data_IF_195762242195
#
_entry.id   IF_195762242195
#
_cell.length_a   1.000
_cell.length_b   1.000
_cell.length_c   1.000
_cell.angle_alpha   90.00
_cell.angle_beta   90.00
_cell.angle_gamma   90.00
#
_symmetry.space_group_name_H-M   'P 1'
#
loop_
_entity.id
_entity.type
_entity.pdbx_description
1 polymer ?
#
# COMPACT_ATOMS: atom_id res chain seq x y z
N UNK A 1 -9.47 -55.04 -43.82
CA UNK A 1 -10.53 -54.14 -44.87
C UNK A 1 -10.59 -52.76 -44.29
N UNK A 2 -9.59 -51.51 -45.12
CA UNK A 2 -9.12 -50.12 -44.49
C UNK A 2 -10.13 -49.43 -45.31
N UNK A 3 -10.12 -48.01 -44.10
CA UNK A 3 -10.61 -46.82 -44.42
C UNK A 3 -10.21 -46.11 -42.87
N UNK A 4 -8.78 -45.55 -43.28
CA UNK A 4 -8.52 -43.52 -43.58
C UNK A 4 -9.23 -42.83 -42.81
N UNK A 5 -8.18 -42.27 -41.74
CA UNK A 5 -8.25 -40.30 -42.06
C UNK A 5 -9.07 -40.29 -40.64
N UNK A 6 -8.59 -39.21 -39.88
CA UNK A 6 -8.15 -38.20 -39.76
C UNK A 6 -7.69 -37.84 -38.86
N UNK A 7 -6.07 -37.13 -38.93
CA UNK A 7 -5.83 -36.27 -37.71
C UNK A 7 -6.65 -34.93 -37.72
N UNK A 8 -7.01 -34.26 -36.67
CA UNK A 8 -7.26 -32.95 -36.48
C UNK A 8 -7.10 -32.16 -35.03
N UNK A 9 -5.64 -32.30 -34.91
CA UNK A 9 -5.70 -30.64 -34.50
C UNK A 9 -5.63 -31.16 -32.92
N UNK A 10 -4.64 -31.27 -31.92
CA UNK A 10 -4.30 -30.30 -30.47
C UNK A 10 -5.25 -28.96 -30.86
N UNK A 11 -6.21 -28.97 -29.48
CA UNK A 11 -6.70 -27.38 -29.09
C UNK A 11 -5.64 -27.41 -28.32
N UNK A 12 -4.90 -27.11 -28.13
CA UNK A 12 -3.99 -26.27 -26.74
C UNK A 12 -4.31 -24.82 -26.79
N UNK A 13 -5.18 -25.00 -26.17
CA UNK A 13 -5.69 -23.41 -25.74
C UNK A 13 -4.97 -22.80 -24.63
N UNK A 14 -4.51 -21.57 -25.83
CA UNK A 14 -3.48 -21.06 -25.12
C UNK A 14 -3.42 -20.36 -23.41
N UNK A 15 -2.38 -20.74 -22.78
CA UNK A 15 -2.34 -20.01 -21.39
C UNK A 15 -1.87 -18.92 -21.98
N UNK A 16 -1.92 -17.57 -20.98
CA UNK A 16 -1.52 -16.74 -20.74
C UNK A 16 -2.56 -15.45 -21.14
N UNK A 17 -3.36 -14.73 -20.41
CA UNK A 17 -4.32 -13.59 -20.84
C UNK A 17 -4.83 -12.73 -19.61
N UNK A 18 -5.19 -13.48 -18.60
CA UNK A 18 -5.26 -12.18 -17.07
C UNK A 18 -4.44 -12.82 -16.41
N UNK A 19 -2.71 -12.12 -16.38
CA UNK A 19 -2.26 -11.97 -15.50
C UNK A 19 -3.35 -10.83 -14.43
N UNK A 20 -3.81 -11.82 -13.19
CA UNK A 20 -4.94 -11.44 -12.15
C UNK A 20 -4.29 -10.05 -12.09
N UNK A 21 -5.14 -8.93 -11.72
CA UNK A 21 -4.68 -7.84 -11.05
C UNK A 21 -4.80 -8.18 -9.05
N UNK A 22 -3.69 -8.57 -9.10
CA UNK A 22 -3.94 -9.37 -7.75
C UNK A 22 -3.07 -7.80 -6.93
N UNK A 23 -4.57 -7.16 -6.51
CA UNK A 23 -4.74 -6.00 -6.10
C UNK A 23 -3.42 -6.16 -4.48
N UNK A 24 -2.34 -5.53 -4.46
CA UNK A 24 -1.48 -5.51 -4.16
C UNK A 24 -2.02 -5.61 -2.04
N UNK A 25 -1.08 -6.47 -1.76
CA UNK A 25 -1.62 -7.12 0.04
C UNK A 25 -1.36 -5.81 0.69
N UNK A 26 -2.29 -6.22 1.48
CA UNK A 26 -2.28 -4.94 2.70
C UNK A 26 -0.92 -5.37 3.05
N UNK A 27 -0.14 -4.02 2.90
CA UNK A 27 1.36 -3.84 3.60
C UNK A 27 0.95 -3.17 5.21
N UNK A 28 1.39 -3.78 6.43
CA UNK A 28 1.87 -3.30 7.73
C UNK A 28 2.99 -3.00 7.96
N UNK A 29 3.26 -1.80 7.85
CA UNK A 29 4.42 -1.24 8.15
C UNK A 29 4.65 -0.70 9.52
N UNK A 30 5.65 -0.70 10.81
CA UNK A 30 6.01 0.31 12.15
C UNK A 30 6.75 1.42 12.11
N UNK A 31 6.27 2.27 12.44
CA UNK A 31 7.31 3.25 13.11
C UNK A 31 7.68 3.85 13.96
N UNK A 32 8.92 4.29 14.67
CA UNK A 32 9.43 4.59 15.69
C UNK A 32 10.27 5.76 15.74
N UNK A 33 9.34 6.78 16.67
CA UNK A 33 9.54 7.83 16.22
C UNK A 33 10.66 8.77 16.90
N UNK A 34 11.60 10.44 16.71
CA UNK A 34 12.17 10.39 17.61
C UNK A 34 11.68 11.06 18.84
N UNK A 35 10.59 11.17 19.80
CA UNK A 35 9.89 11.22 20.43
C UNK A 35 9.80 9.95 21.44
N UNK A 36 10.46 8.96 21.09
CA UNK A 36 10.38 7.82 21.57
C UNK A 36 8.91 6.54 21.17
N UNK A 37 7.85 7.68 20.89
CA UNK A 37 6.58 6.80 20.58
C UNK A 37 6.61 6.19 19.17
N UNK A 38 5.73 5.39 18.62
CA UNK A 38 5.27 4.91 17.33
C UNK A 38 3.60 4.63 16.91
N UNK A 39 3.85 4.14 15.62
CA UNK A 39 2.51 4.09 14.95
C UNK A 39 2.59 3.52 14.18
N UNK A 40 1.74 2.39 13.17
CA UNK A 40 1.49 1.65 12.63
C UNK A 40 0.55 1.93 11.73
N UNK A 41 1.15 1.77 10.38
CA UNK A 41 0.14 2.10 8.96
C UNK A 41 0.19 1.01 8.08
N UNK A 42 -1.08 0.65 7.60
CA UNK A 42 -1.44 -0.76 6.51
C UNK A 42 -1.76 0.24 5.34
N UNK A 43 -1.30 0.02 4.39
CA UNK A 43 -1.43 0.43 3.13
C UNK A 43 -2.33 -0.43 2.31
N UNK A 44 -3.20 -0.15 1.32
CA UNK A 44 -3.71 -1.22 0.82
C UNK A 44 -4.73 -0.02 -0.79
N UNK A 45 -4.13 -0.19 -1.99
CA UNK A 45 -4.31 0.71 -2.64
C UNK A 45 -4.20 2.16 -2.50
N UNK A 46 -5.40 3.05 -2.81
CA UNK A 46 -5.11 4.76 -2.64
C UNK A 46 -5.71 4.44 -1.49
N UNK A 47 -5.62 3.98 -0.01
CA UNK A 47 -5.77 4.18 1.34
C UNK A 47 -5.15 3.34 2.09
N UNK A 48 -4.81 4.26 3.02
CA UNK A 48 -4.06 3.69 4.63
C UNK A 48 -4.64 3.77 5.81
N UNK A 49 -4.54 2.77 6.42
CA UNK A 49 -4.97 2.72 7.48
C UNK A 49 -3.60 2.98 8.87
N UNK A 50 -3.70 4.34 9.90
CA UNK A 50 -2.94 4.60 10.57
C UNK A 50 -3.69 4.10 12.17
N UNK A 51 -2.60 3.15 13.13
CA UNK A 51 -3.05 3.40 14.18
C UNK A 51 -1.91 3.74 14.80
N UNK A 52 -2.30 4.72 15.89
CA UNK A 52 -1.49 6.44 16.76
C UNK A 52 -2.30 6.97 17.65
N UNK A 53 -1.82 6.25 19.25
CA UNK A 53 -1.72 6.92 20.32
C UNK A 53 -3.12 6.08 20.71
N UNK A 54 -3.54 4.63 20.21
CA UNK A 54 -4.00 3.70 20.32
C UNK A 54 -5.61 3.98 19.72
N UNK A 55 -5.54 5.34 18.73
CA UNK A 55 -6.98 4.73 17.90
C UNK A 55 -6.29 4.44 16.38
N UNK A 56 -7.46 4.25 15.82
CA UNK A 56 -7.30 4.07 13.98
C UNK A 56 -7.96 5.11 12.65
N UNK A 57 -7.00 5.75 12.13
CA UNK A 57 -7.73 6.45 11.09
C UNK A 57 -7.70 6.23 9.75
N UNK A 58 -8.91 5.89 8.99
CA UNK A 58 -8.49 5.83 7.58
C UNK A 58 -8.15 6.93 6.90
N UNK A 59 -7.15 6.89 6.25
CA UNK A 59 -6.90 7.79 5.57
C UNK A 59 -6.78 7.65 3.96
N UNK A 60 -7.19 8.57 2.83
CA UNK A 60 -6.86 8.78 1.43
C UNK A 60 -5.95 9.32 1.08
N UNK A 61 -5.13 8.43 -0.12
CA UNK A 61 -4.42 8.93 -0.37
C UNK A 61 -4.32 10.32 -1.34
N UNK A 62 -3.11 10.99 -1.12
CA UNK A 62 -3.23 12.60 -2.00
C UNK A 62 -1.92 12.70 -2.63
N UNK A 63 -2.38 13.63 -3.87
CA UNK A 63 -1.25 13.75 -4.62
C UNK A 63 0.31 14.25 -3.83
N UNK A 64 1.53 13.31 -4.35
CA UNK A 64 2.54 13.86 -3.84
C UNK A 64 3.72 13.73 -4.71
N UNK A 65 4.79 14.60 -4.49
CA UNK A 65 5.76 14.51 -5.31
C UNK A 65 6.82 13.30 -5.70
N UNK A 66 7.45 13.12 -6.41
CA UNK A 66 8.23 11.55 -6.82
C UNK A 66 9.04 11.32 -5.59
N UNK A 67 8.27 10.11 -5.20
CA UNK A 67 9.35 9.42 -4.06
C UNK A 67 8.47 9.68 -2.55
N UNK A 68 7.65 10.44 -2.44
CA UNK A 68 7.05 10.48 -1.63
C UNK A 68 5.58 9.97 -1.62
N UNK A 69 4.85 10.06 -0.76
CA UNK A 69 3.37 9.11 -0.14
C UNK A 69 2.46 10.01 0.82
N UNK A 70 1.82 10.94 0.51
CA UNK A 70 1.03 11.86 1.37
C UNK A 70 -0.75 10.83 1.65
N UNK A 71 -1.17 10.99 2.71
CA UNK A 71 -2.22 10.41 2.94
C UNK A 71 -2.78 11.03 4.33
N UNK A 72 -4.01 11.70 3.75
CA UNK A 72 -5.01 12.70 5.01
C UNK A 72 -6.86 12.24 4.85
N UNK A 73 -6.84 12.74 5.87
CA UNK A 73 -8.49 12.55 6.86
C UNK A 73 -8.40 13.88 7.82
N UNK A 74 -9.06 14.63 7.21
CA UNK A 74 -9.36 16.07 7.70
C UNK A 74 -8.37 16.89 8.20
N UNK A 75 -8.17 16.58 9.43
CA UNK A 75 -7.05 17.57 10.20
C UNK A 75 -5.67 16.67 10.30
N UNK A 76 -5.57 15.30 9.80
CA UNK A 76 -4.82 14.12 9.91
C UNK A 76 -4.11 14.14 8.53
N UNK A 77 -3.09 14.36 8.55
CA UNK A 77 -1.67 14.10 7.11
C UNK A 77 -0.66 13.33 7.19
N UNK A 78 -0.56 12.63 7.00
CA UNK A 78 0.17 11.37 6.47
C UNK A 78 1.78 11.75 5.74
N UNK A 79 2.91 12.45 6.02
CA UNK A 79 3.72 12.36 4.91
C UNK A 79 4.80 11.36 5.23
N UNK A 80 5.08 10.51 4.01
CA UNK A 80 6.42 9.56 3.75
C UNK A 80 7.27 9.94 2.67
N UNK A 81 8.27 9.85 2.75
CA UNK A 81 9.36 9.90 2.06
C UNK A 81 10.75 8.52 2.24
N UNK A 82 10.54 7.81 1.14
CA UNK A 82 11.08 6.58 1.65
C UNK A 82 10.72 5.79 2.94
N UNK A 83 12.20 5.83 3.83
CA UNK A 83 12.05 4.97 5.42
C UNK A 83 11.13 6.02 6.46
N UNK A 84 11.33 7.25 6.13
CA UNK A 84 11.17 8.31 6.89
C UNK A 84 9.63 8.45 6.55
N UNK A 85 8.73 8.63 8.02
CA UNK A 85 7.21 9.39 8.03
C UNK A 85 7.35 10.35 8.68
N UNK A 86 6.28 11.27 8.86
CA UNK A 86 6.01 12.34 9.45
C UNK A 86 4.23 12.41 9.89
N UNK A 87 3.96 12.77 10.61
CA UNK A 87 2.14 12.81 11.14
C UNK A 87 1.54 14.09 11.96
N UNK A 88 1.05 14.84 11.09
CA UNK A 88 -0.02 16.05 11.31
C UNK A 88 -0.69 15.91 11.92
N UNK A 89 -1.23 16.98 13.08
CA UNK A 89 -2.84 16.84 13.26
C UNK A 89 -2.88 18.14 14.02
N UNK A 90 -4.25 18.82 12.80
CA UNK A 90 -4.69 20.07 13.51
C UNK A 90 -3.38 21.34 12.95
N UNK A 91 -2.66 20.92 11.65
CA UNK A 91 -1.92 21.57 11.06
C UNK A 91 -0.20 21.70 11.89
N UNK A 92 -0.35 20.95 13.45
CA UNK A 92 1.34 21.02 14.18
C UNK A 92 1.44 19.43 14.04
N UNK A 93 2.79 19.44 13.76
CA UNK A 93 3.80 18.22 13.60
C UNK A 93 3.39 17.24 15.00
N UNK A 94 2.64 16.73 15.02
CA UNK A 94 1.93 15.55 16.07
C UNK A 94 3.01 14.06 16.39
N UNK A 95 3.67 13.70 15.00
CA UNK A 95 4.67 12.78 15.09
C UNK A 95 5.99 12.94 14.28
N UNK A 96 7.04 13.62 14.72
CA UNK A 96 8.44 13.84 13.86
C UNK A 96 9.48 12.64 13.65
N UNK A 97 9.88 12.93 12.24
CA UNK A 97 10.87 12.00 12.00
C UNK A 97 11.15 10.52 12.44
N UNK A 98 9.89 10.07 12.09
CA UNK A 98 9.66 8.56 12.35
C UNK A 98 10.41 7.49 11.17
N UNK A 99 10.66 6.44 11.77
CA UNK A 99 11.74 5.69 10.71
C UNK A 99 11.07 4.42 10.90
N UNK A 100 10.67 3.74 9.81
CA UNK A 100 10.31 2.37 9.84
C UNK A 100 10.97 1.32 10.40
N UNK A 101 10.33 0.53 10.89
CA UNK A 101 11.09 -0.72 11.88
C UNK A 101 10.66 -2.05 10.99
N UNK A 102 11.76 -2.46 10.48
CA UNK A 102 11.68 -4.06 10.03
C UNK A 102 11.89 -5.25 11.00
#
# INVERSE_FOLDING_TARGET
MNKKTLLVLAAVLAIQGCAGLVAPEPRTTNYACADGKGFSLIVAGDAATIAIDGMSFRLDAEAAAAGEANYSCSMLRLTKRGDVAQVEMDGRVHRDRCIEVR
#
